data_IF_206605518444
#
_entry.id   IF_206605518444
#
_cell.length_a   1.000
_cell.length_b   1.000
_cell.length_c   1.000
_cell.angle_alpha   90.00
_cell.angle_beta   90.00
_cell.angle_gamma   90.00
#
_symmetry.space_group_name_H-M   'P 1'
#
loop_
_entity.id
_entity.type
_entity.pdbx_description
1 polymer ?
#
# COMPACT_ATOMS: atom_id res chain seq x y z
N UNK A 1 -4.46 1.47 17.97
CA UNK A 1 -4.76 2.84 17.06
C UNK A 1 -4.13 2.34 15.81
N UNK A 2 -5.00 3.03 14.33
CA UNK A 2 -3.99 2.69 13.21
C UNK A 2 -3.19 4.14 13.09
N UNK A 3 -2.11 4.04 12.69
CA UNK A 3 -0.63 4.52 12.04
C UNK A 3 -0.82 5.30 10.94
N UNK A 4 -1.21 6.90 10.87
CA UNK A 4 -1.79 7.71 9.51
C UNK A 4 -0.07 7.81 9.10
N UNK A 5 0.22 7.41 7.59
CA UNK A 5 1.33 8.42 7.13
C UNK A 5 0.87 9.06 5.86
N UNK A 6 0.69 10.11 5.71
CA UNK A 6 0.10 11.33 4.94
C UNK A 6 0.73 12.83 4.33
N UNK A 7 0.45 13.09 3.28
CA UNK A 7 0.81 14.47 2.89
C UNK A 7 2.83 14.49 2.11
N UNK A 8 3.00 13.18 1.38
CA UNK A 8 4.09 13.22 1.19
C UNK A 8 4.01 12.90 -0.51
N UNK A 9 4.65 12.56 -1.25
CA UNK A 9 4.86 12.84 -2.64
C UNK A 9 4.94 11.27 -3.06
N UNK A 10 5.66 10.67 -2.30
CA UNK A 10 6.60 9.17 -2.58
C UNK A 10 6.72 8.49 -1.41
N UNK A 11 5.89 7.50 -1.18
CA UNK A 11 6.14 6.14 -0.16
C UNK A 11 6.73 4.94 -0.87
N UNK A 12 7.57 4.31 -0.16
CA UNK A 12 7.85 3.03 -0.18
C UNK A 12 8.18 1.95 0.55
N UNK A 13 7.41 1.26 0.65
CA UNK A 13 7.14 -0.10 1.73
C UNK A 13 7.14 -1.46 1.44
N UNK A 14 8.66 -1.46 1.95
CA UNK A 14 8.98 -3.05 2.36
C UNK A 14 8.59 -4.19 2.91
N UNK A 15 8.27 -5.12 3.51
CA UNK A 15 7.98 -6.24 4.37
C UNK A 15 8.71 -6.17 5.81
N UNK A 16 9.91 -5.93 5.25
CA UNK A 16 10.10 -5.45 6.90
C UNK A 16 9.60 -3.92 7.44
N UNK A 17 9.09 -3.01 6.92
CA UNK A 17 8.83 -1.22 7.25
C UNK A 17 7.26 -2.07 7.52
N UNK A 18 6.93 -2.75 6.93
CA UNK A 18 5.06 -3.54 7.50
C UNK A 18 5.20 -4.24 8.44
N UNK A 19 6.06 -5.07 9.14
CA UNK A 19 6.26 -6.11 9.65
C UNK A 19 7.39 -5.03 11.41
N UNK A 20 7.47 -4.08 11.18
CA UNK A 20 8.10 -3.54 12.05
C UNK A 20 7.14 -2.38 12.97
N UNK A 21 6.33 -1.67 11.78
CA UNK A 21 4.43 -1.35 12.15
C UNK A 21 4.22 -2.12 13.17
N UNK A 22 4.01 -1.87 14.51
CA UNK A 22 2.95 -2.68 15.09
C UNK A 22 1.03 -2.23 15.00
N UNK A 23 0.86 -1.42 14.58
CA UNK A 23 -0.03 -1.09 13.89
C UNK A 23 -0.66 -0.63 12.76
N UNK A 24 -2.09 -1.16 12.51
CA UNK A 24 -2.71 -0.96 10.49
C UNK A 24 -2.46 0.27 10.14
N UNK A 25 -1.85 0.81 8.91
CA UNK A 25 -1.49 2.05 8.15
C UNK A 25 -2.91 2.17 7.48
N UNK A 26 -2.95 3.94 7.47
CA UNK A 26 -3.69 4.13 6.72
C UNK A 26 -2.49 5.10 6.05
N UNK A 27 -3.01 5.18 4.53
CA UNK A 27 -2.19 5.92 3.77
C UNK A 27 -2.41 6.76 2.96
N UNK A 28 -2.57 8.22 3.22
CA UNK A 28 -3.30 9.23 2.57
C UNK A 28 -2.69 10.48 1.85
N UNK A 29 -2.66 11.00 1.09
CA UNK A 29 -2.90 12.22 0.06
C UNK A 29 -1.25 11.83 -0.35
N UNK A 30 -0.93 10.54 -0.85
CA UNK A 30 0.14 10.51 -1.60
C UNK A 30 0.58 10.70 -3.26
N UNK A 31 1.51 10.66 -3.91
CA UNK A 31 1.42 10.78 -5.29
C UNK A 31 1.89 9.49 -6.44
N UNK A 32 2.15 8.87 -5.49
CA UNK A 32 2.63 7.07 -5.91
C UNK A 32 3.28 6.55 -4.57
N UNK A 33 2.43 5.20 -4.29
CA UNK A 33 3.06 4.46 -3.39
C UNK A 33 3.46 3.24 -3.95
N UNK A 34 4.62 2.87 -3.86
CA UNK A 34 4.99 1.55 -4.14
C UNK A 34 5.41 0.48 -2.97
N UNK A 35 4.90 -0.50 -2.89
CA UNK A 35 5.23 -2.15 -2.05
C UNK A 35 5.83 -2.78 -3.22
N UNK A 36 6.81 -2.78 -2.28
CA UNK A 36 8.65 -3.88 -2.73
C UNK A 36 7.98 -5.33 -2.75
N UNK A 37 9.14 -6.39 -3.30
CA UNK A 37 8.54 -7.49 -4.09
C UNK A 37 8.36 -8.90 -3.07
N UNK A 38 8.97 -7.63 -2.07
CA UNK A 38 9.28 -9.17 -0.98
C UNK A 38 7.66 -9.05 -0.07
N UNK A 39 6.87 -7.91 -0.38
CA UNK A 39 5.53 -7.94 0.22
C UNK A 39 4.56 -8.50 -0.02
N UNK A 40 4.17 -10.10 0.69
CA UNK A 40 3.14 -10.91 0.65
C UNK A 40 2.01 -10.27 0.40
N UNK A 41 0.72 -10.62 -0.20
CA UNK A 41 -0.31 -10.61 0.04
C UNK A 41 -0.99 -10.39 1.56
N UNK A 42 -0.94 -11.55 2.50
CA UNK A 42 -1.17 -11.55 4.21
C UNK A 42 -0.56 -10.15 4.82
N UNK A 43 0.49 -10.08 4.49
CA UNK A 43 1.18 -9.01 5.46
C UNK A 43 0.59 -7.53 4.72
N UNK A 44 0.21 -7.25 3.60
CA UNK A 44 -0.70 -6.06 2.82
C UNK A 44 -1.99 -6.50 3.59
N UNK A 45 -2.69 -7.36 3.76
CA UNK A 45 -4.22 -7.34 4.02
C UNK A 45 -4.30 -7.22 5.63
N UNK A 46 -2.94 -7.60 6.44
CA UNK A 46 -3.00 -7.00 7.78
C UNK A 46 -2.89 -6.00 7.98
N UNK A 47 -1.84 -5.33 7.34
CA UNK A 47 -0.95 -4.05 7.54
C UNK A 47 -1.81 -2.74 7.08
N UNK A 48 -2.19 -3.10 5.60
CA UNK A 48 -2.42 -2.09 5.19
C UNK A 48 -4.36 -1.98 5.45
N UNK A 49 -4.83 -0.94 6.02
CA UNK A 49 -6.27 -0.74 6.46
C UNK A 49 -6.48 0.28 5.47
N UNK A 50 -6.39 0.78 5.04
CA UNK A 50 -6.92 2.27 3.67
C UNK A 50 -5.71 2.67 2.94
N UNK A 51 -6.39 3.30 1.58
CA UNK A 51 -5.50 3.86 0.87
C UNK A 51 -6.25 4.91 0.31
N UNK A 52 -6.00 6.45 0.56
CA UNK A 52 -6.80 7.02 0.33
C UNK A 52 -6.52 8.60 -0.47
N UNK A 53 -6.57 8.62 -1.86
CA UNK A 53 -6.54 10.11 -2.57
C UNK A 53 -5.19 9.91 -2.56
N UNK A 54 -4.76 8.59 -3.55
CA UNK A 54 -3.19 8.35 -3.95
C UNK A 54 -3.46 8.40 -5.55
N UNK A 55 -2.38 9.24 -6.39
CA UNK A 55 -2.31 8.77 -7.88
C UNK A 55 -1.69 7.56 -8.11
N UNK A 56 -1.16 6.87 -8.05
CA UNK A 56 -0.47 5.55 -8.31
C UNK A 56 -0.29 4.65 -7.11
N UNK A 57 -0.77 3.57 -7.02
CA UNK A 57 -0.38 2.01 -6.01
C UNK A 57 0.08 1.43 -7.39
N UNK A 58 1.30 1.17 -6.66
CA UNK A 58 2.81 -0.10 -7.89
C UNK A 58 2.36 -1.38 -6.16
N UNK A 59 1.75 -2.56 -7.05
CA UNK A 59 1.95 -3.57 -6.12
C UNK A 59 2.62 -4.23 -6.59
N UNK A 60 3.43 -5.19 -5.52
CA UNK A 60 4.00 -6.91 -6.47
C UNK A 60 3.37 -7.75 -7.27
N UNK A 61 3.48 -8.69 -7.72
CA UNK A 61 2.59 -9.76 -8.44
C UNK A 61 2.35 -10.94 -7.09
N UNK A 62 2.70 -10.58 -6.16
CA UNK A 62 2.43 -11.47 -4.82
C UNK A 62 1.14 -11.23 -4.53
N UNK A 63 0.87 -9.77 -4.82
CA UNK A 63 -0.66 -9.08 -4.35
C UNK A 63 -1.25 -9.24 -5.35
N UNK A 64 -3.00 -9.95 -5.60
CA UNK A 64 -4.35 -10.06 -5.94
C UNK A 64 -4.48 -8.60 -6.29
N UNK A 65 -4.98 -8.09 -7.87
CA UNK A 65 -5.23 -6.75 -7.88
C UNK A 65 -6.16 -6.65 -6.85
N UNK A 66 -7.64 -7.36 -6.96
CA UNK A 66 -8.84 -7.01 -6.01
C UNK A 66 -8.23 -7.10 -4.53
N UNK A 67 -6.91 -7.65 -4.12
CA UNK A 67 -7.65 -7.19 -2.42
C UNK A 67 -6.92 -6.26 -2.67
N UNK A 68 -6.16 -5.53 -3.32
CA UNK A 68 -5.49 -3.94 -3.25
C UNK A 68 -6.21 -2.94 -3.56
N UNK A 69 -6.93 -3.31 -4.24
CA UNK A 69 -8.63 -2.26 -4.78
C UNK A 69 -9.59 -2.47 -3.76
N UNK A 70 -9.60 -3.63 -2.93
CA UNK A 70 -10.62 -3.42 -1.98
C UNK A 70 -9.89 -2.60 -0.64
N UNK A 71 -8.79 -2.39 -0.63
CA UNK A 71 -8.69 -0.81 0.10
C UNK A 71 -8.04 0.38 0.04
N UNK A 72 -8.54 0.27 -1.50
CA UNK A 72 -8.58 1.96 -2.09
C UNK A 72 -9.67 2.62 -2.29
N UNK A 73 -9.94 3.78 -2.17
CA UNK A 73 -10.51 5.33 -1.66
C UNK A 73 -9.81 6.41 -2.87
N UNK A 74 -10.86 6.97 -3.67
CA UNK A 74 -10.57 7.87 -4.76
C UNK A 74 -9.03 7.56 -5.29
N UNK A 75 -8.11 6.23 -5.68
CA UNK A 75 -7.50 6.25 -5.98
C UNK A 75 -7.41 6.10 -8.02
N UNK A 76 -6.38 6.78 -8.25
CA UNK A 76 -6.44 7.06 -10.00
C UNK A 76 -5.94 5.55 -10.59
N UNK A 77 -5.26 4.62 -10.20
CA UNK A 77 -4.82 3.45 -10.42
C UNK A 77 -3.78 2.86 -9.26
N UNK A 78 -3.96 1.15 -10.39
CA UNK A 78 -3.32 0.50 -9.18
C UNK A 78 -2.69 -0.85 -10.33
N UNK A 79 -1.29 -0.79 -10.19
CA UNK A 79 -0.52 -1.06 -11.34
C UNK A 79 0.55 -2.43 -10.38
N UNK A 80 -0.15 -3.54 -11.50
CA UNK A 80 0.77 -4.67 -10.69
C UNK A 80 2.16 -4.86 -11.46
N UNK A 81 3.52 -4.25 -10.39
CA UNK A 81 5.10 -4.65 -11.63
C UNK A 81 4.88 -5.79 -12.46
N UNK A 82 5.48 -5.70 -13.12
CA UNK A 82 5.76 -6.40 -14.89
C UNK A 82 7.12 -7.40 -14.09
N UNK A 83 6.75 -8.68 -14.31
CA UNK A 83 7.73 -9.66 -13.64
C UNK A 83 9.18 -9.74 -14.69
#
# INVERSE_FOLDING_TARGET
KPVLIRHVSQVRLSRRDLEECESPLILMNIDELVFADDVTEDIFDKKILKIVKCGRVIIPPTIRKFVALSKTLYVREVVVKKS
#
